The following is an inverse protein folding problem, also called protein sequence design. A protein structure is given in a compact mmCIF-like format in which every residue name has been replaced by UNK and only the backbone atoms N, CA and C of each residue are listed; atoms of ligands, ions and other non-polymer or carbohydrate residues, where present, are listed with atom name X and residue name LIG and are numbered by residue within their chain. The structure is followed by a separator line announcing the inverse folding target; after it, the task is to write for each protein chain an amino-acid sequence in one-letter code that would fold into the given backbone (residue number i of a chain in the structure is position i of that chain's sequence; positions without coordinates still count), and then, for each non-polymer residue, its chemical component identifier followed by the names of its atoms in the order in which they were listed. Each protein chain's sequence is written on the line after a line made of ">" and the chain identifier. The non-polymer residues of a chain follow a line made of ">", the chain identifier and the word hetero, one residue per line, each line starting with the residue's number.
data_IF_244270202727
#
_entry.id   IF_244270202727
#
_cell.length_a   1.000
_cell.length_b   1.000
_cell.length_c   1.000
_cell.angle_alpha   90.00
_cell.angle_beta   90.00
_cell.angle_gamma   90.00
#
_symmetry.space_group_name_H-M   'P 1'
#
loop_
_entity.id
_entity.type
_entity.pdbx_description
1 polymer ?
#
# COMPACT_ATOMS: atom_id res chain seq x y z
N UNK A 1 56.25 -20.02 6.99
CA UNK A 1 55.47 -18.99 6.15
C UNK A 1 54.71 -19.88 5.81
N UNK A 2 53.09 -19.30 5.96
CA UNK A 2 52.10 -19.82 5.97
C UNK A 2 51.02 -19.06 5.47
N UNK A 3 50.65 -19.25 4.03
CA UNK A 3 49.67 -18.55 3.41
C UNK A 3 48.35 -18.35 4.15
N UNK A 4 47.78 -17.66 4.25
CA UNK A 4 46.02 -17.52 4.84
C UNK A 4 45.89 -17.37 3.79
N UNK A 5 44.52 -18.57 3.68
CA UNK A 5 44.13 -18.70 1.93
C UNK A 5 42.45 -17.62 2.68
N UNK A 6 42.59 -16.09 2.41
CA UNK A 6 41.64 -15.66 2.68
C UNK A 6 39.88 -16.09 1.47
N UNK A 7 39.36 -17.50 2.04
CA UNK A 7 37.80 -17.71 1.36
C UNK A 7 37.39 -16.25 1.05
N UNK A 8 36.99 -15.64 -0.29
CA UNK A 8 36.18 -15.00 -1.36
C UNK A 8 35.16 -15.32 -1.12
N UNK A 9 34.24 -14.30 0.06
CA UNK A 9 32.36 -14.65 0.33
C UNK A 9 32.18 -14.51 -0.86
N UNK A 10 32.28 -15.63 -1.76
CA UNK A 10 31.29 -15.41 -2.73
C UNK A 10 29.95 -14.55 -2.71
N UNK A 11 30.06 -13.29 -3.50
CA UNK A 11 29.02 -12.43 -3.29
C UNK A 11 27.58 -12.83 -3.77
N UNK A 12 26.90 -12.79 -3.11
CA UNK A 12 25.24 -13.82 -3.54
C UNK A 12 25.13 -13.39 -5.26
N UNK A 13 24.70 -14.54 -5.90
CA UNK A 13 24.40 -14.09 -7.35
C UNK A 13 23.66 -13.41 -7.66
N UNK A 14 23.21 -12.13 -8.60
CA UNK A 14 22.68 -11.64 -9.37
C UNK A 14 21.23 -12.32 -10.02
N UNK A 15 20.23 -11.69 -9.59
CA UNK A 15 19.25 -11.92 -9.58
C UNK A 15 18.51 -11.28 -11.27
N UNK A 16 17.88 -11.99 -12.04
CA UNK A 16 16.65 -11.46 -12.61
C UNK A 16 14.76 -11.37 -11.68
N UNK A 17 14.83 -10.35 -11.57
CA UNK A 17 13.66 -10.09 -10.71
C UNK A 17 12.39 -9.42 -11.78
N UNK A 18 11.30 -9.65 -12.02
CA UNK A 18 10.05 -9.18 -12.85
C UNK A 18 8.85 -9.05 -11.97
N UNK A 19 8.67 -7.38 -11.81
CA UNK A 19 7.38 -7.46 -11.02
C UNK A 19 6.33 -6.37 -12.09
N UNK A 20 5.18 -7.23 -11.78
CA UNK A 20 3.75 -7.13 -12.76
C UNK A 20 2.74 -7.14 -11.84
N UNK A 21 1.24 -6.48 -12.68
CA UNK A 21 0.12 -6.28 -11.91
C UNK A 21 -0.26 -5.53 -11.30
N UNK A 22 0.69 -3.91 -11.49
CA UNK A 22 -0.39 -2.63 -11.18
C UNK A 22 0.16 -1.83 -12.14
N UNK A 23 0.03 -0.44 -11.89
CA UNK A 23 0.49 0.67 -12.70
C UNK A 23 2.08 0.63 -12.99
N UNK A 24 2.71 -0.12 -12.16
CA UNK A 24 4.14 0.30 -12.10
C UNK A 24 4.95 1.41 -11.98
N UNK A 25 5.68 1.86 -12.51
CA UNK A 25 6.88 2.99 -11.82
C UNK A 25 6.54 4.28 -12.65
N UNK A 26 6.46 5.56 -12.69
CA UNK A 26 6.80 6.05 -11.31
C UNK A 26 5.32 5.85 -10.63
N UNK A 27 5.76 5.44 -8.96
CA UNK A 27 4.47 5.56 -8.27
C UNK A 27 4.04 7.16 -8.34
N UNK A 28 3.10 7.15 -8.43
CA UNK A 28 1.93 8.59 -8.43
C UNK A 28 0.83 8.37 -7.14
N UNK A 29 0.10 7.06 -6.75
CA UNK A 29 -0.44 7.38 -5.93
C UNK A 29 -0.74 4.97 -6.02
N UNK A 30 -1.03 4.56 -4.69
CA UNK A 30 -1.39 3.46 -4.29
C UNK A 30 -0.17 2.86 -3.53
N UNK A 31 -0.64 1.59 -2.62
CA UNK A 31 0.74 0.89 -1.50
C UNK A 31 1.77 0.46 -2.75
N UNK A 32 0.91 -1.07 -3.49
CA UNK A 32 1.50 -1.44 -4.32
C UNK A 32 2.45 -0.72 -5.40
N UNK A 33 2.12 0.24 -5.91
CA UNK A 33 2.97 1.13 -6.67
C UNK A 33 4.61 1.89 -5.79
N UNK A 34 4.33 1.94 -4.51
CA UNK A 34 5.01 2.34 -3.57
C UNK A 34 6.10 1.28 -3.25
N UNK A 35 5.58 0.28 -2.90
CA UNK A 35 6.23 -0.94 -2.71
C UNK A 35 6.84 -1.43 -3.88
N UNK A 36 6.44 -1.40 -4.93
CA UNK A 36 7.90 -1.38 -6.58
C UNK A 36 8.31 -0.47 -7.08
N UNK A 37 8.19 0.95 -6.35
CA UNK A 37 9.45 1.76 -6.44
C UNK A 37 10.12 1.39 -5.33
N UNK A 38 9.82 1.09 -3.91
CA UNK A 38 11.02 1.49 -3.02
C UNK A 38 11.48 0.53 -2.70
N UNK A 39 11.27 -0.73 -2.95
CA UNK A 39 11.71 -2.65 -2.90
C UNK A 39 12.68 -2.57 -4.20
N UNK A 40 11.96 -1.95 -5.70
CA UNK A 40 12.53 -2.52 -6.83
C UNK A 40 13.86 -1.46 -6.80
N UNK A 41 13.95 -0.22 -6.35
CA UNK A 41 15.23 0.25 -6.35
C UNK A 41 16.04 0.24 -5.72
N UNK A 42 16.26 -0.42 -4.23
CA UNK A 42 17.00 -1.12 -3.30
C UNK A 42 17.47 -2.26 -3.78
N UNK A 43 16.56 -3.43 -4.31
CA UNK A 43 16.96 -4.00 -5.44
C UNK A 43 18.14 -3.97 -6.30
N UNK A 44 17.68 -3.14 -7.30
CA UNK A 44 18.66 -2.44 -8.38
C UNK A 44 20.15 -2.33 -7.39
N UNK A 45 19.71 -1.06 -6.78
CA UNK A 45 21.17 -0.68 -5.96
C UNK A 45 21.48 -1.80 -5.34
N UNK A 46 21.14 -2.93 -4.91
CA UNK A 46 22.23 -3.63 -4.15
C UNK A 46 22.60 -4.99 -6.10
N UNK A 47 22.32 -4.68 -7.12
CA UNK A 47 22.66 -5.60 -8.03
C UNK A 47 21.69 -6.35 -8.92
N UNK A 48 20.89 -6.30 -8.42
CA UNK A 48 19.92 -7.01 -8.90
C UNK A 48 19.53 -6.55 -10.33
N UNK A 49 18.96 -7.58 -11.25
CA UNK A 49 17.91 -7.04 -12.58
C UNK A 49 16.43 -6.81 -12.32
N UNK A 50 15.91 -6.14 -12.04
CA UNK A 50 14.63 -5.43 -11.57
C UNK A 50 14.03 -5.22 -13.22
N UNK A 51 12.90 -5.69 -13.39
CA UNK A 51 11.90 -5.48 -15.23
C UNK A 51 10.90 -4.92 -14.00
N UNK A 52 10.54 -4.04 -14.11
CA UNK A 52 8.75 -3.50 -13.93
C UNK A 52 8.21 -3.23 -15.36
N UNK A 53 6.95 -3.61 -14.99
CA UNK A 53 5.74 -3.54 -15.77
C UNK A 53 4.93 -1.88 -15.95
N UNK A 54 4.64 -1.44 -16.34
CA UNK A 54 4.32 0.10 -16.37
C UNK A 54 3.08 0.14 -17.21
N UNK A 55 2.02 0.91 -16.98
CA UNK A 55 1.34 1.31 -17.78
C UNK A 55 1.17 2.92 -17.80
N UNK A 56 1.20 3.54 -18.89
CA UNK A 56 1.26 5.26 -19.15
C UNK A 56 0.29 5.80 -18.79
N UNK A 57 -0.02 6.26 -17.82
CA UNK A 57 -0.87 7.79 -17.36
C UNK A 57 -1.05 8.21 -18.45
N UNK A 58 -0.45 9.01 -19.47
CA UNK A 58 -0.01 9.94 -20.14
C UNK A 58 -0.38 9.75 -21.71
N UNK A 59 -1.21 9.33 -22.21
CA UNK A 59 -0.90 8.65 -23.93
C UNK A 59 -0.31 10.28 -24.66
N UNK A 60 0.86 9.84 -25.03
CA UNK A 60 2.14 10.45 -25.91
C UNK A 60 3.07 10.62 -25.40
N UNK A 61 3.54 10.50 -24.30
CA UNK A 61 4.31 11.01 -23.26
C UNK A 61 5.72 9.29 -22.69
N UNK A 62 5.85 9.03 -23.86
CA UNK A 62 7.05 7.32 -23.19
C UNK A 62 7.24 7.87 -22.04
N UNK A 63 7.28 6.30 -21.02
CA UNK A 63 7.80 6.37 -19.80
C UNK A 63 9.18 6.00 -20.26
N UNK A 64 10.55 6.34 -19.07
CA UNK A 64 11.45 6.05 -19.37
C UNK A 64 11.71 4.55 -19.52
N UNK A 65 12.72 4.31 -20.33
CA UNK A 65 13.04 2.85 -20.23
C UNK A 65 13.96 2.25 -18.91
N UNK A 66 14.59 3.07 -18.14
CA UNK A 66 15.18 3.08 -17.18
C UNK A 66 14.40 3.92 -16.05
N UNK A 67 14.09 3.65 -14.71
CA UNK A 67 13.84 4.53 -13.46
C UNK A 67 14.41 4.07 -12.23
N UNK A 68 15.15 4.50 -11.74
CA UNK A 68 15.88 4.69 -10.78
C UNK A 68 16.78 3.56 -10.46
N UNK A 69 17.80 2.82 -11.77
CA UNK A 69 18.29 1.62 -11.47
C UNK A 69 17.41 0.14 -12.33
N UNK A 70 15.87 0.29 -11.98
CA UNK A 70 15.25 -0.33 -12.70
C UNK A 70 14.98 -0.10 -14.16
N UNK A 71 14.64 -1.19 -14.93
CA UNK A 71 14.14 -1.46 -16.08
C UNK A 71 12.67 -1.17 -16.13
N UNK A 72 12.43 -0.75 -17.32
CA UNK A 72 10.52 -0.14 -17.48
C UNK A 72 9.90 -1.03 -18.58
N UNK A 73 9.15 -1.49 -18.29
CA UNK A 73 8.61 -2.23 -19.79
C UNK A 73 7.28 -1.55 -19.55
N UNK A 74 6.86 -0.39 -20.79
CA UNK A 74 5.58 0.21 -20.99
C UNK A 74 4.48 -0.72 -21.74
N UNK A 75 3.45 -1.08 -21.42
CA UNK A 75 2.45 -1.95 -22.25
C UNK A 75 0.92 -1.09 -22.10
N UNK A 76 0.81 -0.92 -23.22
CA UNK A 76 -0.87 -1.32 -22.91
C UNK A 76 -1.84 -1.62 -22.32
N UNK A 77 -3.00 -1.11 -21.87
CA UNK A 77 -4.05 -1.58 -20.97
C UNK A 77 -5.48 -0.76 -21.68
N UNK A 78 -6.74 -1.76 -21.65
CA UNK A 78 -7.67 -0.99 -22.08
C UNK A 78 -8.66 -0.40 -20.92
N UNK A 79 -8.70 0.79 -21.31
CA UNK A 79 -9.05 1.64 -20.52
C UNK A 79 -10.95 1.40 -20.13
N UNK A 80 -10.75 0.55 -19.33
CA UNK A 80 -12.17 0.07 -18.33
C UNK A 80 -11.42 -0.42 -17.29
N UNK A 81 -12.44 0.27 -16.14
CA UNK A 81 -11.90 -0.02 -14.96
C UNK A 81 -12.16 -1.02 -14.62
N UNK A 82 -12.74 -2.46 -14.44
CA UNK A 82 -12.24 -3.51 -14.05
C UNK A 82 -11.83 -4.56 -15.29
N UNK A 83 -11.40 -3.84 -16.36
CA UNK A 83 -10.08 -4.84 -17.33
C UNK A 83 -9.27 -3.74 -17.44
N UNK A 84 -8.68 -2.96 -17.03
CA UNK A 84 -7.28 -2.33 -17.23
C UNK A 84 -5.97 -2.90 -16.61
N UNK A 85 -6.03 -3.74 -15.39
CA UNK A 85 -5.13 -4.81 -14.96
C UNK A 85 -4.85 -5.72 -15.34
N UNK A 86 -6.00 -6.35 -15.46
CA UNK A 86 -5.73 -7.74 -16.13
C UNK A 86 -6.14 -7.59 -17.73
N UNK A 87 -5.88 -6.92 -18.70
CA UNK A 87 -5.15 -6.60 -19.97
C UNK A 87 -4.15 -6.55 -19.88
N UNK A 88 -3.32 -5.45 -18.87
CA UNK A 88 -1.71 -4.89 -18.63
C UNK A 88 -1.21 -6.02 -17.98
N UNK A 89 -1.96 -6.96 -17.16
CA UNK A 89 -0.82 -8.29 -16.56
C UNK A 89 -1.15 -9.63 -17.66
N UNK A 90 -2.53 -9.69 -18.79
CA UNK A 90 -1.87 -9.96 -19.84
C UNK A 90 -0.89 -10.11 -20.82
N UNK A 91 -0.58 -9.34 -21.40
CA UNK A 91 0.21 -8.16 -22.11
C UNK A 91 1.68 -8.21 -21.20
N UNK A 92 1.83 -8.00 -20.25
CA UNK A 92 3.16 -8.23 -19.39
C UNK A 92 3.22 -9.55 -19.69
N UNK A 93 2.43 -10.75 -19.17
CA UNK A 93 3.08 -12.84 -19.32
C UNK A 93 3.33 -12.72 -20.75
N UNK A 94 2.34 -12.09 -21.52
CA UNK A 94 3.04 -12.65 -23.03
C UNK A 94 4.47 -11.91 -23.66
N UNK A 95 4.47 -11.08 -23.25
CA UNK A 95 5.88 -9.91 -23.21
C UNK A 95 7.00 -10.86 -22.47
N UNK A 96 6.94 -10.77 -21.16
CA UNK A 96 7.69 -11.48 -20.61
C UNK A 96 8.01 -12.89 -20.68
N UNK A 97 6.95 -13.66 -20.95
CA UNK A 97 7.79 -15.17 -21.56
C UNK A 97 9.07 -15.44 -22.33
N UNK A 98 8.49 -14.84 -24.21
CA UNK A 98 9.68 -15.32 -24.87
C UNK A 98 10.53 -14.04 -24.34
N UNK A 99 10.86 -13.36 -23.95
CA UNK A 99 11.71 -12.23 -23.81
C UNK A 99 12.53 -12.24 -22.61
N UNK A 100 11.76 -12.19 -21.53
CA UNK A 100 12.59 -12.05 -20.26
C UNK A 100 13.38 -13.14 -19.17
N UNK A 101 13.05 -14.47 -19.25
CA UNK A 101 13.38 -15.36 -18.72
C UNK A 101 13.79 -14.76 -17.07
N UNK A 102 12.74 -14.60 -16.05
CA UNK A 102 13.32 -14.21 -15.04
C UNK A 102 13.70 -15.23 -14.40
N UNK A 103 14.47 -14.85 -13.16
CA UNK A 103 14.53 -16.09 -11.82
C UNK A 103 13.44 -15.90 -11.07
N UNK A 104 12.61 -15.10 -11.11
CA UNK A 104 11.56 -14.74 -10.38
C UNK A 104 10.78 -13.40 -10.75
N UNK A 105 9.58 -14.36 -10.77
CA UNK A 105 8.38 -13.04 -10.66
C UNK A 105 7.46 -12.68 -9.59
N UNK A 106 7.53 -11.30 -9.22
CA UNK A 106 6.81 -10.63 -8.02
C UNK A 106 5.09 -10.22 -9.12
N UNK A 107 3.83 -11.34 -8.55
CA UNK A 107 2.84 -10.59 -8.74
C UNK A 107 1.92 -10.10 -7.96
N UNK A 108 1.53 -8.77 -8.23
CA UNK A 108 1.03 -7.60 -7.07
C UNK A 108 -0.71 -7.98 -7.37
N UNK A 109 -1.71 -7.94 -6.28
CA UNK A 109 -2.60 -8.00 -6.56
C UNK A 109 -3.31 -9.33 -7.11
N UNK A 110 -4.19 -10.51 -5.87
CA UNK A 110 -4.62 -11.60 -6.02
C UNK A 110 -5.78 -11.54 -7.20
N UNK A 111 -5.74 -10.27 -8.03
CA UNK A 111 -7.34 -10.19 -8.81
C UNK A 111 -6.56 -10.32 -10.55
N UNK A 112 -4.71 -10.54 -10.89
CA UNK A 112 -4.26 -11.22 -11.36
C UNK A 112 -3.61 -12.30 -11.36
N UNK A 113 -4.23 -13.15 -10.65
CA UNK A 113 -3.48 -14.64 -10.26
C UNK A 113 -4.51 -15.56 -11.65
N UNK A 114 -5.04 -15.40 -12.44
CA UNK A 114 -5.75 -16.00 -13.38
C UNK A 114 -4.49 -16.32 -14.50
N UNK A 115 -3.32 -15.72 -14.47
CA UNK A 115 -2.61 -15.58 -15.15
C UNK A 115 -0.98 -16.53 -14.64
N UNK A 116 -1.32 -16.79 -13.59
CA UNK A 116 0.04 -17.62 -13.00
C UNK A 116 0.25 -19.21 -13.75
N UNK A 117 -1.00 -19.59 -14.30
CA UNK A 117 -1.12 -20.82 -14.68
C UNK A 117 0.13 -20.73 -15.75
N UNK A 118 0.01 -19.81 -16.55
CA UNK A 118 1.05 -19.54 -17.82
C UNK A 118 2.61 -19.37 -17.52
N UNK A 119 2.22 -18.47 -16.40
CA UNK A 119 4.08 -18.04 -15.29
C UNK A 119 5.27 -19.55 -14.86
N UNK A 120 3.75 -20.56 -14.59
CA UNK A 120 4.22 -21.69 -13.69
C UNK A 120 4.40 -22.83 -14.92
N UNK A 121 3.68 -22.69 -16.08
CA UNK A 121 4.54 -23.49 -17.50
C UNK A 121 5.57 -23.23 -17.82
N UNK A 122 5.89 -22.33 -18.24
CA UNK A 122 7.21 -21.51 -18.04
C UNK A 122 8.33 -21.59 -16.64
N UNK A 123 7.89 -22.54 -16.11
CA UNK A 123 8.97 -23.05 -14.83
C UNK A 123 9.15 -21.21 -14.40
N UNK A 124 8.65 -20.40 -14.38
CA UNK A 124 9.01 -19.28 -13.44
C UNK A 124 8.34 -19.35 -12.16
N UNK A 125 9.07 -19.11 -11.33
CA UNK A 125 8.97 -19.11 -9.31
C UNK A 125 8.00 -17.93 -9.53
N UNK A 126 7.31 -17.89 -8.62
CA UNK A 126 6.33 -16.85 -8.39
C UNK A 126 6.07 -16.45 -7.23
N UNK A 127 6.11 -15.40 -6.95
CA UNK A 127 5.72 -14.94 -4.97
C UNK A 127 4.16 -13.66 -5.76
N UNK A 128 3.06 -14.20 -5.54
CA UNK A 128 1.97 -13.04 -5.21
C UNK A 128 1.90 -12.20 -4.30
N UNK A 129 2.08 -10.96 -4.20
CA UNK A 129 1.27 -9.99 -3.11
C UNK A 129 -0.18 -9.92 -3.26
N UNK A 130 -0.82 -10.89 -1.70
CA UNK A 130 -2.46 -11.24 -1.72
C UNK A 130 -2.68 -9.54 -1.10
N UNK A 131 -3.64 -9.07 -1.57
CA UNK A 131 -4.29 -7.48 -1.26
C UNK A 131 -5.09 -8.32 -0.24
N UNK A 132 -5.26 -6.90 0.58
CA UNK A 132 -6.12 -7.29 1.34
C UNK A 132 -7.88 -7.36 0.99
N UNK A 133 -8.28 -8.51 1.60
CA UNK A 133 -9.70 -8.64 1.50
C UNK A 133 -10.48 -8.08 -0.08
N UNK A 134 -9.78 -7.75 -0.86
CA UNK A 134 -10.31 -6.63 -1.94
C UNK A 134 -12.11 -6.72 -2.43
N UNK A 135 -12.31 -8.29 -2.14
CA UNK A 135 -13.76 -8.12 -2.52
C UNK A 135 -14.78 -8.00 -1.37
N UNK A 136 -14.68 -7.42 -0.02
CA UNK A 136 -15.09 -6.67 1.18
C UNK A 136 -15.51 -4.88 0.68
N UNK A 137 -14.32 -4.35 -0.38
CA UNK A 137 -14.75 -2.96 -1.00
C UNK A 137 -16.00 -3.14 -1.16
N UNK A 138 -16.52 -1.79 -1.04
CA UNK A 138 -18.17 -1.62 -1.36
C UNK A 138 -18.33 -0.96 -3.00
N UNK A 139 -17.29 -1.01 -3.59
CA UNK A 139 -17.11 -0.73 -5.22
C UNK A 139 -17.29 -1.90 -6.03
N UNK A 140 -17.54 -2.66 -5.55
CA UNK A 140 -17.65 -4.30 -6.07
C UNK A 140 -19.02 -4.77 -5.84
N UNK A 141 -19.78 -5.25 -6.85
CA UNK A 141 -21.28 -5.96 -7.05
C UNK A 141 -20.67 -7.22 -6.27
N UNK A 142 -22.10 -8.03 -6.57
CA UNK A 142 -21.55 -9.66 -6.49
C UNK A 142 -20.91 -10.29 -7.53
N UNK A 143 -20.47 -10.17 -8.73
CA UNK A 143 -19.97 -10.92 -9.42
C UNK A 143 -18.55 -10.40 -9.25
N UNK A 144 -17.89 -9.06 -9.02
CA UNK A 144 -16.86 -9.00 -8.64
C UNK A 144 -16.11 -9.44 -7.18
N UNK A 145 -17.26 -9.78 -6.52
CA UNK A 145 -16.98 -10.07 -5.44
C UNK A 145 -16.37 -11.55 -5.50
N UNK A 146 -17.02 -12.63 -6.33
CA UNK A 146 -16.43 -13.82 -6.54
C UNK A 146 -15.66 -13.80 -7.45
N UNK A 147 -15.37 -13.18 -8.32
CA UNK A 147 -14.32 -12.63 -8.85
C UNK A 147 -12.90 -12.77 -8.21
N UNK A 148 -12.70 -11.99 -7.38
CA UNK A 148 -11.96 -11.70 -6.02
C UNK A 148 -11.67 -12.76 -5.62
N UNK A 149 -12.54 -13.82 -4.79
CA UNK A 149 -12.74 -14.86 -3.86
C UNK A 149 -12.19 -16.20 -4.65
N UNK A 150 -12.71 -16.23 -5.81
CA UNK A 150 -11.53 -17.16 -6.64
C UNK A 150 -10.07 -16.72 -7.10
N UNK A 151 -10.11 -15.94 -7.68
CA UNK A 151 -8.96 -15.06 -7.78
C UNK A 151 -7.42 -15.51 -6.57
N UNK A 152 -8.05 -15.20 -5.77
CA UNK A 152 -7.53 -15.42 -4.23
C UNK A 152 -7.26 -17.43 -4.22
N UNK A 153 -8.17 -18.10 -4.65
CA UNK A 153 -7.72 -19.48 -4.62
C UNK A 153 -7.06 -19.84 -5.77
N UNK A 154 -7.05 -19.31 -6.54
CA UNK A 154 -6.16 -19.83 -8.13
C UNK A 154 -4.45 -19.19 -7.47
N UNK A 155 -4.43 -17.71 -6.63
CA UNK A 155 -3.19 -17.24 -5.87
C UNK A 155 -2.42 -18.25 -5.39
N UNK A 156 -3.29 -19.21 -4.08
CA UNK A 156 -2.86 -19.92 -3.85
C UNK A 156 -2.21 -21.47 -3.99
N UNK A 157 -3.30 -21.79 -5.41
CA UNK A 157 -2.60 -22.87 -6.21
C UNK A 157 -1.68 -23.11 -6.80
N UNK A 158 -1.41 -21.40 -7.31
CA UNK A 158 -0.46 -21.66 -8.16
C UNK A 158 1.15 -20.45 -7.83
N UNK A 159 0.94 -20.11 -7.21
CA UNK A 159 1.84 -18.87 -6.25
C UNK A 159 2.90 -20.25 -5.77
N UNK A 160 4.17 -20.01 -5.93
CA UNK A 160 5.59 -20.70 -4.87
C UNK A 160 5.15 -20.10 -3.94
N UNK A 161 4.84 -18.84 -3.69
CA UNK A 161 4.87 -18.20 -2.11
C UNK A 161 3.86 -17.30 -2.40
N UNK A 162 2.78 -16.62 -1.25
CA UNK A 162 2.50 -15.65 -1.04
C UNK A 162 2.76 -14.82 -0.01
N UNK A 163 2.82 -13.27 -0.45
CA UNK A 163 2.88 -12.46 0.65
C UNK A 163 1.88 -11.42 1.12
N UNK A 164 1.53 -11.69 2.26
CA UNK A 164 0.90 -10.61 3.36
C UNK A 164 1.29 -9.36 3.09
N UNK A 165 0.89 -8.51 4.19
CA UNK A 165 1.27 -6.88 4.21
C UNK A 165 0.76 -6.89 5.60
N UNK A 166 0.00 -7.63 6.14
CA UNK A 166 -0.57 -7.51 7.74
C UNK A 166 -0.65 -8.28 7.67
N UNK A 167 -0.89 -8.92 9.66
CA UNK A 167 -1.00 -10.04 10.80
C UNK A 167 -2.52 -10.44 10.14
N UNK A 168 -3.41 -9.63 10.01
CA UNK A 168 -4.94 -10.35 9.88
C UNK A 168 -4.87 -10.74 8.39
N UNK A 169 -4.25 -10.40 7.68
CA UNK A 169 -4.17 -10.77 6.20
C UNK A 169 -3.77 -12.18 6.03
N UNK A 170 -2.38 -12.34 6.75
CA UNK A 170 -1.61 -13.37 6.66
C UNK A 170 -2.83 -15.01 7.53
N UNK A 171 -3.52 -14.48 8.87
CA UNK A 171 -4.73 -15.17 9.44
C UNK A 171 -5.54 -15.62 8.28
N UNK A 172 -5.97 -14.55 7.91
CA UNK A 172 -6.91 -14.34 7.09
C UNK A 172 -7.10 -16.06 5.82
N UNK A 173 -5.33 -16.27 4.98
CA UNK A 173 -4.97 -16.95 4.03
C UNK A 173 -4.77 -18.65 4.84
N UNK A 174 -4.23 -18.60 6.53
CA UNK A 174 -4.05 -19.28 7.15
C UNK A 174 -5.55 -20.04 7.36
N UNK A 175 -6.51 -19.74 7.83
CA UNK A 175 -7.91 -19.97 8.35
C UNK A 175 -8.48 -20.13 7.23
N UNK A 176 -8.93 -19.63 5.85
CA UNK A 176 -9.65 -20.30 5.19
C UNK A 176 -8.64 -20.92 4.09
N UNK A 177 -7.62 -21.29 3.55
CA UNK A 177 -6.73 -21.99 2.65
C UNK A 177 -5.72 -22.83 3.37
N UNK A 178 -5.67 -22.72 4.85
CA UNK A 178 -4.57 -23.40 5.20
C UNK A 178 -2.91 -22.89 4.33
N UNK A 179 -2.60 -22.16 3.87
CA UNK A 179 -1.61 -21.11 3.32
C UNK A 179 -1.20 -20.51 4.26
N UNK A 180 0.35 -20.59 4.39
CA UNK A 180 1.37 -19.72 4.89
C UNK A 180 1.79 -18.92 3.98
N UNK A 181 1.90 -17.47 4.54
CA UNK A 181 2.13 -16.59 3.84
C UNK A 181 3.36 -15.83 4.13
N UNK A 182 4.48 -15.37 3.55
CA UNK A 182 5.38 -14.73 4.07
C UNK A 182 4.60 -12.99 4.65
N UNK A 183 4.76 -12.79 5.61
CA UNK A 183 4.40 -11.32 6.40
C UNK A 183 5.33 -10.32 5.55
N UNK A 184 5.14 -9.61 5.30
CA UNK A 184 6.38 -8.25 4.68
C UNK A 184 4.91 -7.31 4.75
N UNK A 185 5.12 -6.57 5.29
CA UNK A 185 4.49 -4.86 5.51
C UNK A 185 5.27 -3.85 4.39
N UNK A 186 4.53 -2.97 4.56
CA UNK A 186 5.10 -1.29 3.33
C UNK A 186 6.29 -1.05 4.54
N UNK A 187 7.00 -0.42 3.84
CA UNK A 187 8.02 0.60 4.69
C UNK A 187 7.51 1.49 5.06
N UNK A 188 7.61 2.58 6.11
CA UNK A 188 7.26 3.61 6.25
C UNK A 188 8.50 4.81 5.80
N UNK A 189 8.16 5.99 5.33
CA UNK A 189 9.29 6.80 4.80
C UNK A 189 9.70 7.58 5.87
N UNK A 190 10.98 8.00 6.22
CA UNK A 190 11.73 8.87 6.96
C UNK A 190 11.31 10.22 6.61
N UNK A 191 10.26 11.05 7.41
CA UNK A 191 9.86 12.50 6.35
C UNK A 191 11.01 13.36 7.47
N UNK A 192 11.49 13.93 6.39
CA UNK A 192 12.45 14.97 7.44
C UNK A 192 11.98 16.30 6.81
N UNK A 193 11.39 17.14 7.23
CA UNK A 193 10.47 18.39 6.13
C UNK A 193 10.12 19.38 7.00
N UNK A 194 10.45 20.88 6.74
CA UNK A 194 10.07 21.88 7.45
C UNK A 194 8.92 21.77 7.65
N UNK A 195 8.46 22.93 7.89
CA UNK A 195 6.75 23.62 8.00
C UNK A 195 6.19 24.80 7.39
N UNK A 196 7.38 25.10 6.41
CA UNK A 196 7.56 26.94 5.79
C UNK A 196 6.39 26.83 4.66
N UNK A 197 6.44 25.93 3.87
CA UNK A 197 5.12 26.00 3.13
C UNK A 197 3.49 25.88 3.45
N UNK A 198 3.35 25.77 4.18
CA UNK A 198 2.28 25.69 5.47
C UNK A 198 1.51 26.93 4.84
N UNK A 199 2.25 27.95 5.08
CA UNK A 199 1.90 29.62 4.82
C UNK A 199 1.33 29.88 3.76
N UNK A 200 1.59 28.78 2.46
CA UNK A 200 0.92 28.74 1.14
C UNK A 200 -0.66 28.47 1.16
N UNK A 201 -1.06 27.55 2.03
CA UNK A 201 -2.46 27.14 2.67
C UNK A 201 -2.67 27.71 3.76
N UNK A 202 -2.38 29.29 4.12
CA UNK A 202 -2.44 29.98 5.00
C UNK A 202 -2.69 28.89 6.72
N UNK A 203 -1.93 28.14 6.90
CA UNK A 203 -1.88 27.56 7.98
C UNK A 203 -0.53 27.13 8.91
N UNK A 204 -0.77 27.05 9.68
CA UNK A 204 0.47 27.09 10.65
C UNK A 204 0.62 25.76 11.60
N UNK A 205 2.02 25.18 12.04
CA UNK A 205 2.28 23.84 12.54
C UNK A 205 1.62 23.81 13.95
N UNK A 206 1.06 22.83 13.84
CA UNK A 206 0.36 22.71 15.24
C UNK A 206 -1.38 23.21 15.17
N UNK A 207 -1.44 23.81 14.40
CA UNK A 207 -2.86 24.75 13.92
C UNK A 207 -4.04 24.02 13.07
N UNK A 208 -3.87 22.75 13.03
CA UNK A 208 -5.19 22.21 11.62
C UNK A 208 -5.16 20.78 12.15
N UNK A 209 -6.50 20.07 12.34
CA UNK A 209 -6.20 18.68 12.10
C UNK A 209 -6.14 17.80 10.48
N UNK A 210 -5.77 16.69 10.26
CA UNK A 210 -5.74 16.57 8.98
C UNK A 210 -5.69 15.26 8.31
N UNK A 211 -6.89 15.12 6.96
CA UNK A 211 -7.08 13.61 6.64
C UNK A 211 -6.72 13.66 5.35
N UNK A 212 -6.03 12.75 4.84
CA UNK A 212 -5.23 12.67 3.31
C UNK A 212 -5.56 10.90 2.92
N UNK A 213 -7.12 11.03 2.03
CA UNK A 213 -7.45 9.80 1.52
C UNK A 213 -8.22 9.91 0.15
N UNK A 214 -8.14 9.00 -0.44
CA UNK A 214 -9.01 8.61 -1.46
C UNK A 214 -11.04 9.13 -1.39
N UNK A 215 -11.22 9.54 -1.76
CA UNK A 215 -13.27 9.33 -1.49
C UNK A 215 -13.80 8.46 -1.72
N UNK A 216 -13.28 7.34 -0.97
CA UNK A 216 -14.10 5.72 -0.78
C UNK A 216 -14.69 5.21 0.26
N UNK A 217 -15.93 4.82 0.43
CA UNK A 217 -16.76 4.79 1.61
C UNK A 217 -15.84 3.63 2.43
N UNK A 218 -14.60 3.17 2.23
CA UNK A 218 -13.67 2.60 3.04
C UNK A 218 -12.57 3.21 3.87
N UNK A 219 -12.36 4.59 3.58
CA UNK A 219 -11.88 5.39 3.61
C UNK A 219 -12.74 6.18 4.74
N UNK A 220 -13.99 6.47 5.18
CA UNK A 220 -14.60 6.64 6.20
C UNK A 220 -14.35 8.47 6.67
N UNK A 221 -13.96 8.64 5.39
CA UNK A 221 -13.95 10.53 5.45
C UNK A 221 -15.22 11.11 5.84
N UNK A 222 -16.56 10.38 5.28
CA UNK A 222 -17.93 11.06 5.55
C UNK A 222 -17.67 11.56 7.06
N UNK A 223 -18.21 10.05 7.89
CA UNK A 223 -17.33 9.75 9.33
C UNK A 223 -16.62 10.98 10.57
N UNK A 224 -15.44 11.21 9.78
CA UNK A 224 -14.27 12.54 10.12
C UNK A 224 -15.11 13.51 10.11
N UNK A 225 -15.10 13.70 9.20
CA UNK A 225 -16.19 15.09 8.87
C UNK A 225 -17.25 15.75 9.23
N UNK A 226 -17.97 14.35 9.89
CA UNK A 226 -19.28 14.58 10.61
C UNK A 226 -19.12 14.69 11.90
N UNK A 227 -18.09 14.15 12.39
CA UNK A 227 -17.51 13.77 13.95
C UNK A 227 -16.86 15.28 14.03
N UNK A 228 -16.16 15.42 13.45
CA UNK A 228 -14.98 17.05 13.45
C UNK A 228 -16.26 18.33 13.52
N UNK A 229 -17.02 18.10 12.84
CA UNK A 229 -18.67 19.01 12.57
C UNK A 229 -18.83 19.09 13.86
N UNK A 230 -19.46 17.91 14.54
CA UNK A 230 -20.04 18.31 16.20
C UNK A 230 -19.38 18.49 17.27
N UNK A 231 -18.18 18.26 16.93
CA UNK A 231 -16.69 18.94 17.77
C UNK A 231 -16.73 20.21 18.10
N UNK A 232 -16.34 21.25 19.03
CA UNK A 232 -15.72 22.06 19.60
C UNK A 232 -14.95 22.78 18.83
N UNK A 233 -14.27 22.22 17.61
CA UNK A 233 -12.96 22.70 17.28
C UNK A 233 -12.89 23.84 16.61
N UNK A 234 -12.02 24.52 16.95
CA UNK A 234 -11.67 25.99 16.63
C UNK A 234 -10.17 25.72 15.48
N UNK A 235 -9.58 25.21 15.64
CA UNK A 235 -8.49 24.81 14.29
C UNK A 235 -9.14 23.89 13.17
N UNK A 236 -9.07 24.47 11.77
CA UNK A 236 -9.45 23.82 11.04
C UNK A 236 -9.27 22.36 10.42
N UNK A 237 -10.26 21.72 10.34
CA UNK A 237 -10.10 20.38 9.14
C UNK A 237 -9.50 20.43 8.00
N UNK A 238 -8.19 20.02 7.53
CA UNK A 238 -7.73 20.46 6.49
C UNK A 238 -7.85 18.68 5.42
N UNK A 239 -8.64 18.53 4.64
CA UNK A 239 -8.98 17.27 3.79
C UNK A 239 -8.44 17.54 2.65
N UNK A 240 -7.28 16.26 2.39
CA UNK A 240 -6.67 16.35 1.32
C UNK A 240 -6.91 14.99 0.35
N UNK A 241 -7.54 14.30 -0.60
CA UNK A 241 -8.01 13.77 -1.70
C UNK A 241 -9.27 14.18 -2.66
N UNK A 242 -9.31 13.17 -3.40
CA UNK A 242 -10.57 13.22 -4.33
C UNK A 242 -11.01 11.94 -4.92
N UNK A 243 -12.13 11.85 -5.10
CA UNK A 243 -12.51 10.50 -5.84
C UNK A 243 -12.33 10.83 -7.55
N UNK A 244 -11.39 10.30 -8.14
CA UNK A 244 -11.58 10.13 -9.63
C UNK A 244 -12.46 10.73 -10.42
N UNK A 245 -13.54 9.83 -9.90
CA UNK A 245 -15.34 10.42 -10.45
C UNK A 245 -16.01 10.96 -9.35
N UNK A 246 -16.76 11.76 -9.65
CA UNK A 246 -17.31 12.33 -8.90
C UNK A 246 -18.91 11.49 -8.67
N UNK A 247 -18.99 11.37 -7.47
CA UNK A 247 -20.02 10.67 -7.11
C UNK A 247 -20.80 10.96 -6.09
N UNK A 248 -21.78 10.01 -5.41
CA UNK A 248 -22.91 10.45 -4.36
C UNK A 248 -22.03 10.86 -2.88
N UNK A 249 -20.65 9.95 -2.74
CA UNK A 249 -19.90 10.25 -1.55
C UNK A 249 -19.49 11.42 -1.05
N UNK A 250 -18.71 12.08 -2.56
CA UNK A 250 -17.95 12.93 -2.55
C UNK A 250 -18.88 14.70 -2.12
N UNK A 251 -20.24 14.41 -2.78
CA UNK A 251 -21.63 15.21 -2.53
C UNK A 251 -22.38 15.10 -0.76
N UNK A 252 -21.99 14.18 -0.23
CA UNK A 252 -22.15 13.71 0.67
C UNK A 252 -21.10 14.27 1.94
N UNK A 253 -19.85 14.62 1.33
CA UNK A 253 -18.89 15.02 2.17
C UNK A 253 -19.07 16.23 2.16
N UNK A 254 -19.45 17.07 0.83
CA UNK A 254 -19.37 18.47 0.67
C UNK A 254 -20.81 18.94 1.70
N UNK A 255 -21.61 18.57 1.50
CA UNK A 255 -22.55 18.39 2.41
C UNK A 255 -22.89 18.47 3.89
N UNK A 256 -21.99 17.30 4.12
CA UNK A 256 -21.44 17.74 6.07
C UNK A 256 -20.53 18.49 6.13
N UNK A 257 -19.71 19.09 5.62
CA UNK A 257 -18.80 20.27 5.76
C UNK A 257 -19.13 21.21 5.95
N UNK A 258 -18.17 22.04 7.21
CA UNK A 258 -19.26 23.49 7.79
C UNK A 258 -17.73 24.78 7.31
N UNK A 259 -18.16 25.52 7.55
CA UNK A 259 -16.77 26.36 7.34
C UNK A 259 -15.45 26.34 7.99
N UNK A 260 -15.47 25.77 8.88
CA UNK A 260 -13.91 25.01 9.21
C UNK A 260 -13.61 24.03 8.27
N UNK A 261 -13.95 23.28 7.83
CA UNK A 261 -13.48 22.54 7.02
C UNK A 261 -12.86 22.78 5.55
N UNK A 262 -11.86 22.48 5.46
CA UNK A 262 -10.99 22.97 4.19
C UNK A 262 -10.88 21.73 3.46
N UNK A 263 -11.81 21.53 1.87
CA UNK A 263 -11.16 20.62 1.25
C UNK A 263 -10.18 20.93 0.12
N UNK A 264 -9.33 20.61 -0.42
CA UNK A 264 -8.14 21.09 -1.15
C UNK A 264 -8.21 19.91 -2.21
N UNK A 265 -8.78 19.07 -2.50
CA UNK A 265 -8.79 18.06 -3.29
C UNK A 265 -7.62 17.41 -3.30
N UNK A 266 -7.05 17.14 -4.63
CA UNK A 266 -5.30 16.09 -4.65
C UNK A 266 -4.59 17.51 -4.49
N UNK A 267 -3.27 16.96 -3.48
CA UNK A 267 -2.05 17.56 -3.18
C UNK A 267 -1.33 16.43 -3.91
N UNK A 268 -0.49 16.80 -5.15
CA UNK A 268 0.57 15.88 -5.83
C UNK A 268 1.67 16.43 -5.42
N UNK A 269 2.10 17.59 -4.94
CA UNK A 269 3.21 18.05 -4.35
C UNK A 269 4.04 17.53 -3.19
N UNK A 270 4.90 16.37 -3.59
CA UNK A 270 5.38 15.30 -2.39
C UNK A 270 5.57 16.18 -1.13
N UNK A 271 6.29 17.24 -1.31
CA UNK A 271 7.08 18.27 0.07
C UNK A 271 5.94 18.63 0.61
N UNK A 272 4.82 19.41 0.23
CA UNK A 272 3.65 20.00 0.76
C UNK A 272 2.74 18.83 1.76
N UNK A 273 2.81 17.98 1.05
CA UNK A 273 1.96 16.51 1.18
C UNK A 273 2.88 16.83 2.54
N UNK A 274 4.28 16.27 2.62
CA UNK A 274 4.66 15.76 4.08
C UNK A 274 4.94 16.68 4.68
N UNK A 275 5.04 18.16 4.48
CA UNK A 275 4.63 18.99 5.47
C UNK A 275 3.20 19.25 6.01
N UNK A 276 2.22 19.21 5.32
CA UNK A 276 0.70 18.75 6.31
C UNK A 276 1.03 17.89 6.62
N UNK A 277 1.83 16.44 7.01
CA UNK A 277 1.81 15.52 7.58
C UNK A 277 2.32 16.38 8.85
N UNK A 278 3.56 16.36 9.00
CA UNK A 278 4.36 16.96 9.85
C UNK A 278 3.97 17.97 10.86
N UNK A 279 2.97 18.54 9.90
CA UNK A 279 2.62 19.99 10.76
C UNK A 279 1.21 19.86 11.47
N UNK A 280 0.45 19.15 11.36
CA UNK A 280 -0.92 18.70 11.09
C UNK A 280 -0.84 18.09 13.54
N UNK A 281 -1.81 18.97 13.36
CA UNK A 281 -2.01 18.84 14.84
C UNK A 281 -2.61 17.03 15.71
N UNK A 282 -3.20 16.60 14.60
CA UNK A 282 -3.61 15.21 14.35
C UNK A 282 -4.01 14.91 12.85
N UNK A 283 -3.45 13.57 12.82
CA UNK A 283 -3.99 12.94 11.16
C UNK A 283 -5.34 11.72 11.35
N UNK A 284 -6.07 12.09 11.08
CA UNK A 284 -7.25 11.06 11.13
C UNK A 284 -6.93 10.35 9.69
N UNK A 285 -7.10 8.71 10.30
CA UNK A 285 -6.79 8.23 9.43
C UNK A 285 -8.37 6.93 9.79
N UNK A 286 -9.14 7.15 8.56
CA UNK A 286 -10.33 5.95 8.07
C UNK A 286 -10.08 4.78 7.31
N UNK A 287 -9.17 4.31 6.84
CA UNK A 287 -8.75 3.31 6.08
C UNK A 287 -9.57 1.97 6.69
N UNK A 288 -10.41 1.10 6.62
CA UNK A 288 -10.87 -0.05 7.33
C UNK A 288 -11.13 -1.06 6.08
N UNK A 289 -10.59 -1.13 5.05
CA UNK A 289 -10.30 -2.42 4.61
C UNK A 289 -9.13 -2.73 3.75
N UNK A 290 -8.48 -3.83 3.92
CA UNK A 290 -6.98 -3.96 3.51
C UNK A 290 -5.70 -4.23 4.56
N UNK A 291 -4.81 -4.13 4.19
CA UNK A 291 -3.73 -4.46 4.97
C UNK A 291 -2.97 -2.88 5.67
N UNK A 292 -1.45 -2.81 5.67
CA UNK A 292 -0.73 -1.61 5.92
C UNK A 292 -0.48 -0.55 5.19
N UNK A 293 -1.22 0.78 5.60
CA UNK A 293 -1.83 1.96 4.61
C UNK A 293 -0.65 2.83 4.38
N UNK A 294 0.04 3.04 3.19
CA UNK A 294 0.88 4.13 2.84
C UNK A 294 0.54 5.19 3.39
N UNK A 295 -0.65 5.36 3.55
CA UNK A 295 -0.97 6.95 4.42
C UNK A 295 -0.64 7.13 5.82
N UNK A 296 -1.06 5.97 6.34
CA UNK A 296 -0.77 5.36 8.29
C UNK A 296 0.63 5.69 7.73
N UNK A 297 0.91 4.95 7.66
CA UNK A 297 2.97 4.71 7.57
C UNK A 297 3.82 5.95 7.38
N UNK A 298 3.39 7.29 6.41
CA UNK A 298 3.80 8.24 6.11
C UNK A 298 3.59 9.66 7.39
N UNK A 299 2.64 9.17 7.75
CA UNK A 299 1.67 9.76 9.19
C UNK A 299 2.56 9.52 9.80
N UNK A 300 2.91 8.51 10.53
CA UNK A 300 3.66 8.16 11.31
C UNK A 300 5.18 8.27 11.18
N UNK A 301 5.75 8.24 9.75
CA UNK A 301 6.91 8.52 9.49
C UNK A 301 7.32 9.58 9.65
N UNK A 302 5.87 11.23 9.22
CA UNK A 302 6.33 12.50 9.78
C UNK A 302 6.13 12.27 11.04
N UNK A 303 6.14 11.74 12.07
CA UNK A 303 5.53 11.95 13.65
C UNK A 303 4.64 12.78 13.60
N UNK A 304 3.46 12.54 13.12
CA UNK A 304 2.10 13.11 13.37
C UNK A 304 0.95 12.43 14.19
N UNK A 305 0.80 12.76 15.20
CA UNK A 305 -0.38 12.18 16.42
C UNK A 305 -1.18 11.75 15.22
N UNK A 306 -1.43 9.96 15.86
CA UNK A 306 -2.84 9.97 14.69
C UNK A 306 -3.58 9.09 15.33
N UNK A 307 -5.01 9.31 15.02
CA UNK A 307 -6.52 9.13 15.02
C UNK A 307 -7.07 7.69 14.09
N UNK A 308 -7.29 6.82 14.35
CA UNK A 308 -7.23 5.84 13.13
C UNK A 308 -8.38 4.95 13.97
N UNK A 309 -9.07 4.85 12.77
CA UNK A 309 -10.58 3.65 12.46
C UNK A 309 -9.82 2.63 13.43
N UNK A 310 -11.05 1.79 13.84
CA UNK A 310 -10.41 0.73 14.71
C UNK A 310 -10.94 -0.96 14.31
N UNK A 311 -9.54 -1.12 13.54
CA UNK A 311 -9.20 -2.24 13.03
C UNK A 311 -7.72 -2.65 13.15
N UNK A 312 -7.53 -3.89 13.16
CA UNK A 312 -6.58 -4.71 13.74
C UNK A 312 -5.30 -4.31 12.96
N UNK A 313 -5.37 -3.64 11.32
CA UNK A 313 -4.26 -3.67 10.63
C UNK A 313 -3.74 -2.56 11.11
N UNK A 314 -4.74 -1.15 11.27
CA UNK A 314 -4.56 0.01 11.98
C UNK A 314 -3.98 -0.09 13.28
N UNK A 315 -4.23 -0.59 14.61
CA UNK A 315 -3.71 -1.27 15.63
C UNK A 315 -2.05 -1.82 15.39
N UNK A 316 -1.99 -3.05 14.94
CA UNK A 316 -0.77 -3.39 14.10
C UNK A 316 0.16 -2.35 14.09
N UNK A 317 0.05 -1.30 13.29
CA UNK A 317 0.98 -0.24 12.58
C UNK A 317 1.29 0.80 13.91
N UNK A 318 -0.12 0.97 14.56
CA UNK A 318 0.20 2.20 15.75
C UNK A 318 0.42 1.52 17.10
N UNK A 319 -0.19 0.94 17.54
CA UNK A 319 -0.09 -0.41 18.71
C UNK A 319 -0.33 1.05 19.90
N UNK A 320 0.12 1.51 20.87
CA UNK A 320 -0.07 2.69 21.99
C UNK A 320 0.34 3.89 21.08
N UNK A 321 0.90 4.25 20.38
CA UNK A 321 0.90 5.50 19.70
C UNK A 321 -0.10 6.12 18.92
N UNK A 322 -1.01 5.11 18.84
CA UNK A 322 -2.56 5.32 18.12
C UNK A 322 -3.91 5.64 19.25
N UNK A 323 -4.66 6.24 18.99
CA UNK A 323 -6.33 6.02 19.56
C UNK A 323 -7.19 5.86 18.74
N UNK A 324 -8.20 5.09 18.91
CA UNK A 324 -9.01 4.53 17.84
C UNK A 324 -10.18 5.08 17.93
N UNK A 325 -11.41 4.93 17.07
CA UNK A 325 -12.62 5.48 16.77
C UNK A 325 -13.28 4.82 15.73
N UNK A 326 -14.94 4.60 15.68
CA UNK A 326 -15.71 3.73 15.32
C UNK A 326 -16.80 4.40 14.78
N UNK A 327 -16.95 5.73 15.41
CA UNK A 327 -18.24 6.46 14.90
C UNK A 327 -18.30 8.07 15.08
N UNK A 328 -18.63 8.40 14.37
CA UNK A 328 -18.85 10.35 14.20
C UNK A 328 -18.64 10.82 16.15
N UNK A 329 -18.86 10.11 16.92
CA UNK A 329 -19.31 10.54 18.48
C UNK A 329 -17.66 10.29 18.75
N UNK A 330 -17.20 9.28 18.61
CA UNK A 330 -15.34 8.68 19.04
C UNK A 330 -15.07 10.27 18.59
N UNK A 331 -14.82 10.91 17.02
CA UNK A 331 -14.05 11.91 16.55
C UNK A 331 -14.67 12.72 17.06
N UNK A 332 -15.47 13.26 16.97
CA UNK A 332 -15.56 14.71 18.02
C UNK A 332 -15.29 14.64 18.93
N UNK A 333 -15.18 13.45 20.31
CA UNK A 333 -14.33 13.62 21.58
C UNK A 333 -13.00 13.33 21.30
N UNK A 334 -12.29 12.49 20.23
CA UNK A 334 -10.86 13.05 19.89
C UNK A 334 -10.51 14.02 19.76
N UNK A 335 -11.43 15.15 18.84
CA UNK A 335 -11.12 16.41 18.54
C UNK A 335 -10.82 17.59 19.66
N UNK A 336 -12.05 17.10 20.43
CA UNK A 336 -12.17 18.21 21.68
C UNK A 336 -10.62 17.99 22.43
N UNK A 337 -10.79 16.48 22.81
CA UNK A 337 -9.59 16.28 23.50
C UNK A 337 -8.00 17.03 23.23
N UNK A 338 -7.99 16.91 21.89
CA UNK A 338 -6.93 17.12 21.41
C UNK A 338 -6.37 18.44 20.78
N UNK A 339 -7.60 19.11 20.88
CA UNK A 339 -7.66 20.94 21.15
C UNK A 339 -7.30 21.26 22.53
N UNK A 340 -7.74 20.21 23.57
CA UNK A 340 -7.62 20.66 25.20
C UNK A 340 -6.21 20.61 25.74
N UNK A 341 -5.45 19.36 24.72
CA UNK A 341 -4.18 19.28 25.15
C UNK A 341 -2.99 19.07 23.93
N UNK A 342 -2.37 19.86 23.18
CA UNK A 342 -1.90 20.12 22.27
C UNK A 342 -0.14 19.61 22.57
N UNK A 343 0.35 19.60 23.97
CA UNK A 343 1.66 19.18 24.31
C UNK A 343 1.50 17.75 24.21
N UNK A 344 0.29 16.78 24.73
CA UNK A 344 0.48 15.61 24.52
C UNK A 344 0.23 14.75 22.96
N UNK A 345 -0.04 15.93 22.13
CA UNK A 345 -0.27 15.47 20.50
C UNK A 345 1.48 15.05 20.16
N UNK A 346 2.21 16.01 20.83
CA UNK A 346 3.65 15.93 20.29
C UNK A 346 4.13 15.15 20.79
N UNK A 347 3.45 14.42 22.06
CA UNK A 347 4.46 13.25 22.97
C UNK A 347 4.05 12.31 21.98
N UNK A 348 2.54 11.94 21.35
CA UNK A 348 2.49 10.81 20.65
C UNK A 348 2.68 11.12 19.08
N UNK A 349 3.13 12.11 18.90
CA UNK A 349 3.96 12.13 17.75
C UNK A 349 5.26 11.47 18.04
N UNK A 350 5.70 11.83 18.74
CA UNK A 350 7.02 10.86 18.95
C UNK A 350 7.10 9.45 18.94
N UNK A 351 5.96 9.04 19.84
CA UNK A 351 5.86 7.56 20.13
C UNK A 351 5.44 6.91 18.38
N UNK A 352 4.76 7.96 17.19
CA UNK A 352 4.39 7.93 15.81
C UNK A 352 5.77 7.45 14.94
N UNK A 353 7.16 7.81 15.41
CA UNK A 353 8.34 8.35 15.08
C UNK A 353 9.07 7.10 15.28
N UNK A 354 8.91 6.50 16.63
CA UNK A 354 9.32 5.54 17.29
C UNK A 354 8.51 3.57 16.51
N UNK A 355 7.26 4.01 15.95
CA UNK A 355 6.79 3.18 15.54
C UNK A 355 7.11 3.06 14.47
N UNK A 356 7.41 4.06 13.56
CA UNK A 356 8.01 4.16 11.93
C UNK A 356 8.86 3.42 11.54
N UNK A 357 9.96 3.78 12.30
CA UNK A 357 11.21 2.92 12.77
C UNK A 357 11.90 1.74 12.42
N UNK A 358 9.75 0.85 13.17
CA UNK A 358 10.14 -1.11 12.60
C UNK A 358 9.46 -1.34 11.30
N UNK A 359 9.07 -0.22 10.46
CA UNK A 359 8.89 -0.11 8.93
C UNK A 359 9.84 0.42 8.51
N UNK A 360 11.00 0.19 8.48
CA UNK A 360 12.34 0.58 7.56
C UNK A 360 12.08 -0.39 5.82
N UNK A 361 12.27 0.53 5.04
CA UNK A 361 12.11 0.17 3.62
C UNK A 361 13.14 -1.21 3.37
N UNK A 362 14.77 -0.69 4.01
CA UNK A 362 15.90 -1.38 3.77
C UNK A 362 15.37 -2.83 4.24
N UNK A 363 14.86 -3.06 5.80
CA UNK A 363 14.57 -3.96 6.07
C UNK A 363 13.46 -4.96 5.13
N UNK A 364 12.43 -4.26 4.85
CA UNK A 364 11.13 -4.30 4.09
C UNK A 364 11.91 -5.17 2.84
N UNK A 365 12.98 -4.53 1.93
CA UNK A 365 13.68 -5.02 0.81
C UNK A 365 14.64 -6.15 1.57
N UNK A 366 15.19 -6.18 2.60
CA UNK A 366 16.10 -7.47 2.86
C UNK A 366 14.57 -8.84 2.84
N UNK A 367 13.66 -8.38 3.11
CA UNK A 367 13.12 -9.63 3.27
C UNK A 367 12.57 -10.03 2.08
N UNK A 368 12.46 -9.16 0.87
CA UNK A 368 12.12 -9.56 -0.71
C UNK A 368 12.80 -10.15 -1.08
N UNK A 369 14.63 -9.48 -0.44
CA UNK A 369 15.55 -10.10 -1.46
C UNK A 369 16.02 -11.64 -1.26
N UNK A 370 15.40 -11.74 0.21
CA UNK A 370 15.55 -13.03 0.51
C UNK A 370 14.33 -14.30 0.28
N UNK A 371 13.13 -14.00 0.35
CA UNK A 371 11.98 -14.39 -0.59
C UNK A 371 12.05 -14.51 -1.66
N UNK A 372 13.43 -13.79 -2.81
CA UNK A 372 13.68 -14.25 -4.33
C UNK A 372 14.71 -15.16 -4.44
N UNK A 373 15.34 -15.23 -3.47
CA UNK A 373 16.44 -15.65 -3.58
C UNK A 373 16.34 -17.37 -2.83
N UNK A 374 15.81 -17.23 -2.13
CA UNK A 374 14.63 -18.62 -1.80
C UNK A 374 14.07 -19.35 -2.85
N UNK A 375 13.11 -18.38 -3.54
CA UNK A 375 12.43 -19.22 -4.73
C UNK A 375 13.50 -18.84 -5.81
N UNK A 376 14.11 -18.82 -6.42
CA UNK A 376 15.27 -18.66 -7.60
C UNK A 376 15.92 -20.56 -6.96
N UNK A 377 16.43 -20.91 -5.71
CA UNK A 377 17.42 -21.59 -5.16
C UNK A 377 16.21 -23.18 -5.79
N UNK A 378 14.89 -22.67 -5.03
CA UNK A 378 14.15 -23.87 -5.15
C UNK A 378 13.30 -24.04 -6.37
N UNK A 379 12.95 -23.54 -7.55
CA UNK A 379 12.42 -23.50 -8.30
C UNK A 379 11.06 -23.38 -8.09
N UNK A 380 10.21 -23.70 -9.09
CA UNK A 380 8.61 -23.68 -9.10
C UNK A 380 8.12 -25.05 -8.20
N UNK A 381 7.48 -25.22 -7.53
CA UNK A 381 7.17 -26.26 -6.69
C UNK A 381 5.91 -26.69 -7.25
N UNK A 382 5.77 -27.69 -7.07
CA UNK A 382 4.21 -28.55 -7.11
C UNK A 382 3.49 -27.82 -5.90
N UNK A 383 2.71 -27.62 -5.63
CA UNK A 383 1.63 -27.80 -4.57
C UNK A 383 0.09 -28.63 -4.91
N UNK A 384 0.06 -29.41 -3.91
CA UNK A 384 -1.33 -30.33 -4.03
C UNK A 384 -2.50 -28.89 -3.73
N UNK A 385 -2.93 -28.81 -4.48
CA UNK A 385 -4.27 -27.88 -4.12
C UNK A 385 -4.98 -27.56 -2.94
N UNK A 386 -4.55 -26.61 -2.24
CA UNK A 386 -5.57 -26.65 -0.72
C UNK A 386 -7.10 -25.96 -1.51
N UNK A 387 -7.98 -26.79 -1.32
CA UNK A 387 -9.55 -25.75 -1.60
C UNK A 387 -9.57 -25.26 -0.32
N UNK A 388 -10.22 -24.39 -0.29
CA UNK A 388 -11.21 -23.55 0.80
C UNK A 388 -12.02 -24.42 1.58
N UNK A 389 -11.76 -24.33 3.11
CA UNK A 389 -12.24 -25.01 4.39
C UNK A 389 -13.49 -24.65 3.98
N UNK A 390 -14.46 -23.35 4.48
CA UNK A 390 -15.79 -23.51 4.05
C UNK A 390 -16.56 -23.32 2.47
N UNK A 391 -17.11 -24.20 1.81
CA UNK A 391 -17.51 -24.72 0.90
C UNK A 391 -18.88 -23.78 0.52
N UNK A 392 -18.94 -22.92 1.83
CA UNK A 392 -20.13 -21.90 1.76
C UNK A 392 -19.94 -20.33 1.50
N UNK A 393 -20.10 -20.04 0.57
CA UNK A 393 -20.30 -18.49 0.09
C UNK A 393 -21.43 -17.71 1.06
N UNK A 394 -20.26 -17.12 2.36
CA UNK A 394 -22.11 -16.46 2.97
C UNK A 394 -22.58 -15.37 1.80
N UNK A 395 -23.47 -15.57 1.83
CA UNK A 395 -24.75 -14.63 1.11
C UNK A 395 -24.25 -12.48 1.10
#
# INVERSE_FOLDING_TARGET
>A
MTASSTASASQPGRLRIAMLGTRGVPARYGGFETAIEEVGRRLADRGHRVLVYSRNPEPGTPLPRTYRGMRVAELPALKKRSLETLSHTALSVRHLLPRVHPDVAIVFNSANSPFLPALRAARIPVATHVDGLEWRRGKWGPTGRRYYRAAEALAVRYSDALIADAQGIADYYAEEFEADTDLIAYGAPRVDVGTDRLAELGLQSGGFHLVVARFEIENHVDVIVDGYVRSGARLPLVVVGSAPYANEYTARIEQLADARVRLLGGVWDQELLDQLYAGALVYYHGHSVGGTNPSLLRAIGAGAAVDAFDVSFNREVLDDAGRYWATAADVAALVDSAEADPDAQVLRGNLSRERAALYDWDQVTDRYEALCRRLAEQGPRRRRPSGRRTGAFPA
#
